data_IF_009753018990
#
_entry.id   IF_009753018990
#
_cell.length_a   1.000
_cell.length_b   1.000
_cell.length_c   1.000
_cell.angle_alpha   90.00
_cell.angle_beta   90.00
_cell.angle_gamma   90.00
#
_symmetry.space_group_name_H-M   'P 1'
#
loop_
_entity.id
_entity.type
_entity.pdbx_description
1 polymer ?
#
# COMPACT_ATOMS: atom_id res chain seq x y z
N UNK A 1 0.98 14.33 12.88
CA UNK A 1 -0.34 14.09 11.38
C UNK A 1 -0.43 15.28 10.89
N UNK A 2 0.62 16.58 11.02
CA UNK A 2 1.13 17.54 10.65
C UNK A 2 1.99 17.44 9.56
N UNK A 3 3.15 16.51 9.43
CA UNK A 3 3.32 15.92 8.29
C UNK A 3 3.22 14.89 7.78
N UNK A 4 2.32 14.38 7.12
CA UNK A 4 2.02 13.13 6.53
C UNK A 4 3.35 12.54 5.41
N UNK A 5 3.68 11.55 5.53
CA UNK A 5 4.53 10.99 4.64
C UNK A 5 3.27 10.50 3.15
N UNK A 6 3.80 10.63 1.96
CA UNK A 6 2.72 10.33 1.32
C UNK A 6 3.03 8.54 1.27
N UNK A 7 1.97 7.87 0.80
CA UNK A 7 2.29 6.44 0.17
C UNK A 7 1.00 6.13 -0.70
N UNK A 8 1.09 5.63 -1.63
CA UNK A 8 0.51 5.16 -2.28
C UNK A 8 0.29 4.07 -3.09
N UNK A 9 -1.02 3.58 -2.48
CA UNK A 9 -0.53 1.84 -3.45
C UNK A 9 -0.68 2.06 -4.19
N UNK A 10 -1.70 2.58 -5.00
CA UNK A 10 -1.85 2.56 -6.89
C UNK A 10 -0.52 3.33 -7.69
N UNK A 11 0.78 3.72 -6.95
CA UNK A 11 1.73 4.19 -7.75
C UNK A 11 2.55 3.44 -8.76
N UNK A 12 2.50 3.48 -9.81
CA UNK A 12 3.11 2.51 -10.80
C UNK A 12 4.06 3.39 -11.20
N UNK A 13 5.64 2.03 -11.03
CA UNK A 13 6.79 2.75 -11.45
C UNK A 13 6.84 2.17 -12.81
N UNK A 14 6.70 0.65 -13.05
CA UNK A 14 6.33 0.00 -14.29
C UNK A 14 5.66 -0.39 -14.91
N UNK A 15 5.06 -0.05 -16.30
CA UNK A 15 3.88 -0.38 -16.71
C UNK A 15 3.59 -1.78 -16.69
N UNK A 16 4.66 -2.86 -16.94
CA UNK A 16 4.71 -4.17 -16.85
C UNK A 16 3.79 -4.71 -15.88
N UNK A 17 3.97 -4.27 -14.16
CA UNK A 17 3.34 -4.70 -13.48
C UNK A 17 2.30 -4.12 -12.75
N UNK A 18 1.04 -3.36 -13.58
CA UNK A 18 -0.10 -3.16 -13.59
C UNK A 18 -1.33 -4.19 -12.95
N UNK A 19 -1.49 -5.04 -13.35
CA UNK A 19 -2.27 -5.99 -13.15
C UNK A 19 -1.41 -6.94 -11.70
N UNK A 20 -0.24 -6.92 -11.33
CA UNK A 20 -0.04 -7.10 -9.83
C UNK A 20 -0.29 -6.38 -8.98
N UNK A 21 -0.10 -4.92 -9.36
CA UNK A 21 -0.56 -4.02 -8.15
C UNK A 21 -2.37 -4.23 -7.77
N UNK A 22 -3.55 -4.14 -9.34
CA UNK A 22 -4.30 -4.29 -8.81
C UNK A 22 -4.87 -5.47 -8.27
N UNK A 23 -4.29 -6.61 -8.45
CA UNK A 23 -4.44 -8.00 -7.37
C UNK A 23 -3.98 -7.94 -6.21
N UNK A 24 -3.18 -7.17 -5.81
CA UNK A 24 -2.37 -6.97 -4.51
C UNK A 24 -3.55 -6.32 -3.76
N UNK A 25 -3.92 -4.85 -4.32
CA UNK A 25 -4.70 -4.19 -3.87
C UNK A 25 -6.21 -4.96 -3.62
N UNK A 26 -6.50 -5.37 -4.47
CA UNK A 26 -7.62 -6.59 -4.15
C UNK A 26 -7.83 -7.53 -2.95
N UNK A 27 -6.33 -8.27 -3.23
CA UNK A 27 -5.92 -8.86 -1.90
C UNK A 27 -5.72 -8.24 -0.20
N UNK A 28 -5.85 -7.15 -0.31
CA UNK A 28 -5.41 -6.37 0.86
C UNK A 28 -7.35 -5.79 1.42
N UNK A 29 -7.68 -5.48 0.63
CA UNK A 29 -8.87 -5.03 0.89
C UNK A 29 -9.52 -6.33 1.06
N UNK A 30 -9.85 -7.61 0.28
CA UNK A 30 -10.40 -8.25 0.79
C UNK A 30 -10.69 -9.38 1.76
N UNK A 31 -8.90 -9.28 1.91
CA UNK A 31 -8.63 -9.84 4.04
C UNK A 31 -9.31 -8.64 4.87
N UNK A 32 -9.60 -7.80 4.57
CA UNK A 32 -10.19 -6.55 5.34
C UNK A 32 -11.70 -6.98 5.79
N UNK A 33 -12.05 -7.00 4.64
CA UNK A 33 -13.76 -7.13 4.65
C UNK A 33 -14.44 -8.92 4.25
N UNK A 34 -12.85 -9.36 4.87
CA UNK A 34 -13.69 -11.34 5.29
C UNK A 34 -14.83 -11.77 4.00
N UNK A 35 -16.07 -12.25 4.80
CA UNK A 35 -17.10 -12.66 5.12
C UNK A 35 -18.17 -11.34 3.61
N UNK A 36 -17.74 -9.97 4.37
CA UNK A 36 -18.38 -9.29 3.41
C UNK A 36 -17.64 -8.90 1.71
N UNK A 37 -17.04 -9.92 1.15
CA UNK A 37 -16.19 -9.88 0.27
C UNK A 37 -17.34 -10.67 -1.23
N UNK A 38 -17.84 -10.30 -1.79
CA UNK A 38 -18.43 -10.86 -2.95
C UNK A 38 -17.29 -10.54 -4.16
N UNK A 39 -18.01 -12.06 -5.37
CA UNK A 39 -17.22 -11.96 -6.65
C UNK A 39 -17.62 -10.65 -7.72
N UNK A 40 -18.98 -10.24 -7.63
CA UNK A 40 -19.22 -9.60 -8.32
C UNK A 40 -18.57 -8.12 -8.06
N UNK A 41 -18.29 -7.79 -6.52
CA UNK A 41 -17.74 -6.20 -5.66
C UNK A 41 -16.39 -6.62 -6.82
N UNK A 42 -15.43 -7.81 -6.62
CA UNK A 42 -14.87 -7.56 -6.55
C UNK A 42 -13.98 -7.57 -8.19
N UNK A 43 -14.88 -8.02 -9.42
CA UNK A 43 -14.81 -7.93 -10.76
C UNK A 43 -15.33 -6.26 -11.31
N UNK A 44 -15.92 -5.79 -10.72
CA UNK A 44 -16.20 -4.57 -10.46
C UNK A 44 -14.70 -3.23 -10.17
N UNK A 45 -14.26 -4.45 -8.95
CA UNK A 45 -13.55 -3.35 -8.05
C UNK A 45 -11.56 -3.17 -9.05
N UNK A 46 -12.05 -4.40 -9.62
CA UNK A 46 -10.40 -4.83 -10.54
C UNK A 46 -10.92 -3.80 -11.91
N UNK A 47 -11.72 -3.95 -12.21
CA UNK A 47 -11.95 -2.94 -13.90
C UNK A 47 -11.79 -1.56 -13.24
N UNK A 48 -12.07 -1.59 -12.18
CA UNK A 48 -12.02 0.25 -11.66
C UNK A 48 -10.48 0.60 -11.24
N UNK A 49 -9.86 -0.16 -10.83
CA UNK A 49 -8.51 -0.06 -10.32
C UNK A 49 -7.69 -0.60 -12.05
N UNK A 50 -7.58 -1.09 -12.92
CA UNK A 50 -6.85 -1.11 -14.17
C UNK A 50 -7.48 -0.43 -14.75
N UNK A 51 -8.46 0.76 -15.15
CA UNK A 51 -8.35 1.58 -15.60
C UNK A 51 -7.76 2.76 -14.91
N UNK A 52 -8.44 2.93 -13.28
CA UNK A 52 -7.81 4.09 -12.74
C UNK A 52 -5.91 3.59 -12.73
N UNK A 53 -5.07 2.92 -13.19
CA UNK A 53 -3.81 2.58 -13.19
C UNK A 53 -3.41 3.31 -14.28
N UNK A 54 -4.20 3.44 -15.50
CA UNK A 54 -3.52 3.44 -16.73
C UNK A 54 -3.57 5.31 -16.17
N UNK A 55 -4.31 5.76 -15.54
CA UNK A 55 -4.46 7.24 -15.13
C UNK A 55 -2.97 7.95 -14.41
N UNK A 56 -2.73 9.11 -15.23
CA UNK A 56 -1.65 10.04 -14.42
C UNK A 56 -2.15 10.34 -13.07
N UNK A 57 -1.71 10.36 -11.79
CA UNK A 57 -1.59 10.87 -10.63
C UNK A 57 -2.77 10.14 -10.18
N UNK A 58 -3.05 9.15 -10.30
CA UNK A 58 -4.37 8.15 -8.91
C UNK A 58 -3.96 8.16 -7.89
N UNK A 59 -4.77 7.47 -7.14
CA UNK A 59 -5.05 7.91 -5.75
C UNK A 59 -5.76 6.81 -5.14
N UNK A 60 -5.76 6.23 -4.36
CA UNK A 60 -7.08 5.36 -3.75
C UNK A 60 -8.18 6.12 -3.30
N UNK A 61 -8.31 7.37 -3.85
CA UNK A 61 -9.75 8.48 -3.47
C UNK A 61 -10.32 8.35 -4.69
N UNK A 62 -9.86 8.17 -5.46
CA UNK A 62 -10.50 7.88 -7.51
C UNK A 62 -11.40 7.00 -7.56
N UNK A 63 -11.15 5.71 -6.93
CA UNK A 63 -11.99 4.47 -7.10
C UNK A 63 -13.64 5.22 -6.55
N UNK A 64 -13.55 5.85 -5.44
CA UNK A 64 -14.99 6.38 -5.48
C UNK A 64 -15.69 7.17 -6.46
N UNK A 65 -14.73 7.92 -7.24
CA UNK A 65 -15.18 8.98 -8.28
C UNK A 65 -14.98 8.33 -9.57
N UNK A 66 -14.46 7.15 -9.98
CA UNK A 66 -14.66 6.24 -11.29
C UNK A 66 -16.06 5.46 -10.94
N UNK A 67 -16.21 5.34 -9.52
CA UNK A 67 -17.62 4.71 -9.86
C UNK A 67 -19.25 5.45 -9.69
N UNK A 68 -18.77 7.07 -9.07
CA UNK A 68 -19.78 7.74 -8.95
C UNK A 68 -19.96 8.64 -10.07
N UNK A 69 -18.73 9.45 -10.71
CA UNK A 69 -18.79 10.47 -11.18
C UNK A 69 -18.42 10.28 -13.05
N UNK A 70 -19.33 10.12 -13.63
CA UNK A 70 -19.20 10.22 -15.27
C UNK A 70 -18.77 10.61 -15.99
N UNK A 71 -18.37 11.87 -15.66
CA UNK A 71 -17.48 12.56 -16.26
C UNK A 71 -16.13 12.54 -16.43
N UNK A 72 -15.31 12.27 -14.72
CA UNK A 72 -14.27 11.91 -14.50
C UNK A 72 -14.24 10.62 -14.78
N UNK A 73 -15.01 9.56 -14.87
CA UNK A 73 -15.03 8.30 -15.14
C UNK A 73 -14.76 8.17 -17.07
N UNK A 74 -15.45 8.95 -17.86
CA UNK A 74 -15.44 9.17 -19.46
C UNK A 74 -13.75 9.56 -20.04
N UNK A 75 -13.51 11.19 -18.89
CA UNK A 75 -11.83 11.24 -19.13
C UNK A 75 -10.54 10.17 -19.01
N UNK A 76 -10.88 9.65 -17.30
CA UNK A 76 -10.19 8.22 -16.94
C UNK A 76 -9.60 7.52 -18.49
N UNK A 77 -11.12 6.83 -19.01
CA UNK A 77 -10.75 6.13 -19.92
C UNK A 77 -10.28 6.09 -21.09
N UNK A 78 -9.85 7.72 -21.52
CA UNK A 78 -9.14 8.61 -22.28
C UNK A 78 -7.57 8.28 -22.35
N UNK A 79 -7.33 7.32 -21.14
CA UNK A 79 -6.34 7.21 -21.04
C UNK A 79 -5.75 5.58 -20.87
N UNK A 80 -7.18 4.91 -20.63
CA UNK A 80 -6.96 3.67 -20.61
C UNK A 80 -6.57 3.35 -22.36
N UNK A 81 -6.05 2.15 -22.53
CA UNK A 81 -5.14 0.93 -23.62
C UNK A 81 -6.04 -0.11 -24.03
N UNK A 82 -7.02 -0.74 -22.94
CA UNK A 82 -7.06 -2.14 -22.63
C UNK A 82 -8.36 -2.36 -23.08
N UNK A 83 -8.72 -3.15 -24.06
CA UNK A 83 -9.53 -3.73 -25.16
C UNK A 83 -10.83 -4.25 -23.99
N UNK A 84 -10.29 -4.99 -22.89
CA UNK A 84 -11.69 -5.37 -22.22
C UNK A 84 -11.42 -4.78 -21.23
N UNK A 85 -11.06 -3.48 -20.71
CA UNK A 85 -11.01 -2.51 -19.47
C UNK A 85 -12.53 -2.15 -20.36
N UNK A 86 -11.93 -1.43 -21.12
CA UNK A 86 -12.84 -0.81 -22.22
C UNK A 86 -13.95 -1.15 -22.08
N UNK A 87 -14.40 -2.48 -23.05
CA UNK A 87 -14.83 -2.82 -23.17
C UNK A 87 -16.10 -3.23 -22.17
N UNK A 88 -15.59 -3.57 -21.05
CA UNK A 88 -16.27 -3.75 -19.42
C UNK A 88 -17.71 -2.26 -19.32
N UNK A 89 -16.46 -1.10 -19.36
CA UNK A 89 -16.92 0.35 -19.32
C UNK A 89 -17.97 0.63 -20.27
N UNK A 90 -17.71 0.49 -21.19
CA UNK A 90 -18.47 1.12 -22.78
C UNK A 90 -19.68 0.08 -22.79
N UNK A 91 -19.57 -0.98 -22.68
CA UNK A 91 -20.88 -2.48 -23.08
C UNK A 91 -21.38 -2.83 -21.98
N UNK A 92 -20.85 -3.58 -20.99
CA UNK A 92 -21.10 -3.90 -19.70
C UNK A 92 -22.00 -2.50 -18.74
N UNK A 93 -21.09 -1.85 -18.11
CA UNK A 93 -21.33 -0.94 -16.91
C UNK A 93 -22.28 0.00 -17.93
N UNK A 94 -21.94 0.56 -18.85
CA UNK A 94 -22.48 1.66 -19.17
C UNK A 94 -24.17 1.03 -20.25
N UNK A 95 -24.23 -0.18 -19.94
CA UNK A 95 -26.28 -0.64 -20.66
C UNK A 95 -26.41 -0.37 -19.21
N UNK A 96 -25.70 -0.25 -17.63
CA UNK A 96 -26.76 -0.57 -16.39
C UNK A 96 -27.75 0.50 -16.46
N UNK A 97 -28.64 0.21 -15.61
CA UNK A 97 -29.83 1.41 -15.16
C UNK A 97 -29.38 2.15 -14.34
N UNK A 98 -29.60 2.83 -13.35
CA UNK A 98 -29.06 3.97 -12.47
C UNK A 98 -29.00 2.71 -11.35
N UNK A 99 -30.42 2.33 -11.15
CA UNK A 99 -30.91 1.42 -9.70
C UNK A 99 -29.77 0.60 -9.89
N UNK A 100 -29.62 -0.50 -10.79
CA UNK A 100 -28.76 -1.52 -10.76
C UNK A 100 -27.07 -1.15 -10.91
N UNK A 101 -26.72 0.40 -11.04
CA UNK A 101 -25.29 0.63 -10.82
C UNK A 101 -25.38 1.05 -9.48
N UNK A 102 -26.00 1.58 -8.95
CA UNK A 102 -26.36 2.33 -7.08
C UNK A 102 -26.04 1.05 -6.37
N UNK A 103 -27.41 -0.14 -6.48
CA UNK A 103 -26.84 -1.48 -5.84
C UNK A 103 -25.65 -2.09 -6.07
N UNK A 104 -24.59 -2.17 -7.20
CA UNK A 104 -23.73 -2.59 -7.31
C UNK A 104 -22.53 -1.84 -7.15
N UNK A 105 -22.29 -0.77 -7.13
CA UNK A 105 -21.31 0.18 -6.07
C UNK A 105 -21.17 0.03 -4.75
N UNK A 106 -22.29 0.07 -4.00
CA UNK A 106 -22.90 0.37 -3.07
C UNK A 106 -21.54 -0.16 -1.97
N UNK A 107 -21.54 -1.20 -2.26
CA UNK A 107 -20.66 -2.42 -1.81
C UNK A 107 -19.26 -2.47 -1.35
N UNK A 108 -18.43 -1.76 -2.96
CA UNK A 108 -17.28 -1.03 -2.82
C UNK A 108 -17.33 0.09 -2.26
N UNK A 109 -17.84 1.57 -2.29
CA UNK A 109 -18.10 2.67 -1.35
C UNK A 109 -18.13 2.36 -0.17
N UNK A 110 -18.87 1.88 0.45
CA UNK A 110 -18.72 1.54 1.83
C UNK A 110 -17.66 0.92 2.43
N UNK A 111 -16.70 -0.14 1.34
CA UNK A 111 -15.43 -0.37 2.35
C UNK A 111 -14.36 1.09 1.69
N UNK A 112 -14.15 1.24 0.57
CA UNK A 112 -13.62 2.07 0.17
C UNK A 112 -13.72 3.48 1.06
N UNK A 113 -14.48 3.80 1.08
CA UNK A 113 -15.28 4.57 2.08
C UNK A 113 -14.75 4.65 3.68
N UNK A 114 -15.08 3.46 4.44
CA UNK A 114 -14.57 3.25 5.53
C UNK A 114 -12.71 3.61 5.71
N UNK A 115 -12.04 3.32 4.86
CA UNK A 115 -10.56 3.58 4.54
C UNK A 115 -10.25 5.09 4.39
N UNK A 116 -11.32 5.52 3.39
CA UNK A 116 -10.56 6.84 3.05
C UNK A 116 -11.30 8.00 4.02
N UNK A 117 -12.59 7.51 4.84
CA UNK A 117 -13.24 8.54 5.85
C UNK A 117 -11.74 8.88 6.94
N UNK A 118 -11.20 8.44 7.24
CA UNK A 118 -10.09 8.87 8.44
C UNK A 118 -9.22 9.60 7.77
N UNK A 119 -9.37 11.13 8.54
CA UNK A 119 -8.54 11.96 7.70
C UNK A 119 -6.85 11.58 7.99
N UNK A 120 -6.30 11.39 8.88
CA UNK A 120 -4.91 10.53 8.68
C UNK A 120 -4.48 9.60 7.37
N UNK A 121 -5.28 8.42 7.38
CA UNK A 121 -5.48 8.11 6.81
C UNK A 121 -5.26 8.40 4.78
N UNK A 122 -6.06 9.36 4.69
CA UNK A 122 -6.45 9.69 3.56
C UNK A 122 -5.50 11.38 2.89
N UNK A 123 -4.95 11.60 3.82
CA UNK A 123 -3.94 12.68 4.26
C UNK A 123 -2.61 11.19 3.63
N UNK A 124 -2.65 10.36 3.88
CA UNK A 124 -1.35 9.51 3.32
C UNK A 124 -1.55 8.99 2.19
N UNK A 125 -2.53 8.64 1.95
CA UNK A 125 -3.24 7.62 0.39
C UNK A 125 -3.52 9.15 -0.43
N UNK A 126 -4.08 9.99 -0.40
CA UNK A 126 -4.55 11.00 -1.55
C UNK A 126 -3.50 11.61 -1.73
N UNK A 127 -2.58 11.20 -1.81
CA UNK A 127 -1.40 11.69 -2.33
C UNK A 127 -0.79 10.63 -4.03
N UNK A 128 -0.57 11.70 -4.63
CA UNK A 128 -0.13 11.07 -5.85
C UNK A 128 0.88 10.07 -6.42
N UNK A 129 1.74 10.61 -5.85
CA UNK A 129 3.34 10.14 -5.52
C UNK A 129 3.68 9.72 -4.38
N UNK A 130 4.27 8.43 -3.81
CA UNK A 130 4.96 8.05 -1.97
C UNK A 130 6.12 9.06 -2.29
N UNK A 131 6.37 9.47 -1.10
CA UNK A 131 7.19 10.82 -0.69
C UNK A 131 8.95 9.38 -0.83
N UNK A 132 8.68 8.38 -0.27
CA UNK A 132 9.74 7.45 -0.24
C UNK A 132 9.42 6.60 -1.21
N UNK A 133 10.45 6.01 -1.83
CA UNK A 133 10.83 4.73 -2.10
C UNK A 133 11.62 3.48 -1.33
N UNK A 134 10.97 2.72 -1.22
CA UNK A 134 11.35 1.02 -0.64
C UNK A 134 12.52 0.58 -1.43
N UNK A 135 12.52 0.85 -2.66
CA UNK A 135 13.50 0.03 -3.50
C UNK A 135 14.80 0.57 -3.20
N UNK A 136 14.87 2.05 -3.15
CA UNK A 136 16.10 2.86 -2.79
C UNK A 136 16.17 2.68 -1.55
N UNK A 137 14.96 2.69 0.05
CA UNK A 137 15.72 2.34 1.04
C UNK A 137 16.64 1.13 1.10
N UNK A 138 16.14 -0.04 0.28
CA UNK A 138 16.35 -1.16 0.44
C UNK A 138 18.05 -1.26 -0.04
N UNK A 139 18.56 -0.60 -1.44
CA UNK A 139 19.53 -0.40 -2.10
C UNK A 139 20.57 0.48 -1.21
N UNK A 140 20.49 1.60 -0.87
CA UNK A 140 21.06 2.64 0.12
C UNK A 140 21.34 2.39 1.48
N UNK A 141 20.37 1.10 2.05
CA UNK A 141 20.36 0.34 3.30
C UNK A 141 20.03 1.27 4.08
N UNK A 142 18.86 2.63 4.00
CA UNK A 142 18.64 3.06 4.73
C UNK A 142 17.63 2.52 5.95
N UNK A 143 16.78 3.06 7.09
CA UNK A 143 15.83 2.37 7.67
C UNK A 143 14.86 3.06 8.10
N UNK A 144 13.86 2.10 7.45
CA UNK A 144 12.25 2.60 7.53
C UNK A 144 12.12 2.16 8.76
N UNK A 145 11.44 2.80 9.79
CA UNK A 145 10.11 2.93 10.69
C UNK A 145 8.95 3.24 10.54
N UNK A 146 8.11 2.16 10.43
CA UNK A 146 6.17 2.28 10.47
C UNK A 146 5.89 2.05 11.52
N UNK A 147 5.43 3.23 11.73
CA UNK A 147 4.57 3.37 13.18
C UNK A 147 3.02 2.97 13.14
N UNK A 148 2.17 1.95 13.30
CA UNK A 148 0.92 1.81 13.08
C UNK A 148 0.05 1.54 14.31
N UNK A 149 0.39 1.93 15.26
CA UNK A 149 -0.19 2.23 16.36
C UNK A 149 -1.46 2.64 16.64
N UNK A 150 -2.76 1.29 16.65
CA UNK A 150 -3.75 1.13 16.53
C UNK A 150 -5.11 1.88 17.12
N UNK A 151 -4.69 2.73 18.18
CA UNK A 151 -5.19 3.58 19.09
C UNK A 151 -4.68 4.96 18.70
N UNK A 152 -4.09 5.01 17.47
CA UNK A 152 -3.77 6.45 16.78
C UNK A 152 -4.63 6.82 15.37
N UNK A 153 -4.77 5.41 14.74
CA UNK A 153 -5.16 5.05 13.09
C UNK A 153 -6.46 4.70 12.81
N UNK A 154 -6.29 3.58 14.10
CA UNK A 154 -7.81 3.06 14.63
C UNK A 154 -6.99 0.77 13.78
N UNK A 155 -7.63 0.31 14.14
CA UNK A 155 -7.05 -1.43 13.86
C UNK A 155 -7.21 -1.75 13.19
N UNK A 156 -8.34 -1.60 11.98
CA UNK A 156 -8.90 -1.72 10.60
C UNK A 156 -7.90 -1.00 10.08
N UNK A 157 -7.54 0.41 9.78
CA UNK A 157 -6.43 1.17 9.34
C UNK A 157 -5.47 0.66 9.37
N UNK A 158 -5.01 0.57 10.57
CA UNK A 158 -3.40 -0.21 11.04
C UNK A 158 -3.18 -1.26 10.17
N UNK A 159 -3.92 -2.44 10.00
CA UNK A 159 -4.03 -3.37 9.57
C UNK A 159 -3.59 -3.65 8.00
N UNK A 160 -5.01 -2.44 7.10
CA UNK A 160 -4.57 -2.55 5.87
C UNK A 160 -3.66 -1.41 5.52
N UNK A 161 -3.18 -0.77 6.40
CA UNK A 161 -1.91 0.24 5.77
C UNK A 161 -0.53 -0.86 5.69
N UNK A 162 -0.72 -1.41 7.06
CA UNK A 162 0.92 -2.38 7.29
C UNK A 162 0.96 -3.55 5.93
N UNK A 163 -0.56 -3.83 5.81
CA UNK A 163 -0.56 -4.79 4.39
C UNK A 163 0.05 -4.20 3.26
N UNK A 164 -0.73 -3.20 2.67
CA UNK A 164 -0.27 -2.73 1.60
C UNK A 164 1.55 -2.41 1.70
N UNK A 165 1.77 -2.14 3.41
CA UNK A 165 3.44 -1.71 2.99
C UNK A 165 4.42 -3.20 3.20
N UNK A 166 3.91 -3.82 3.54
CA UNK A 166 4.42 -5.26 3.42
C UNK A 166 4.30 -5.77 2.00
N UNK A 167 3.20 -5.54 1.52
CA UNK A 167 3.20 -5.95 -0.25
C UNK A 167 4.09 -5.10 -0.93
N UNK A 168 4.07 -4.18 -0.71
CA UNK A 168 5.47 -2.91 -1.51
C UNK A 168 6.76 -3.20 -0.84
N UNK A 169 6.65 -3.88 0.10
CA UNK A 169 8.74 -4.38 0.65
C UNK A 169 8.20 -5.48 -0.40
N UNK A 170 7.70 -6.63 -0.34
CA UNK A 170 7.91 -7.69 -1.19
C UNK A 170 8.00 -7.30 -2.84
N UNK A 171 7.40 -6.19 -3.46
CA UNK A 171 6.94 -6.12 -4.59
C UNK A 171 8.76 -5.42 -4.77
N UNK A 172 9.22 -4.32 -3.67
CA UNK A 172 10.35 -3.75 -3.96
C UNK A 172 11.60 -5.11 -4.09
N UNK A 173 11.79 -6.00 -3.42
CA UNK A 173 12.08 -6.99 -2.80
C UNK A 173 12.65 -8.03 -4.64
N UNK A 174 11.53 -8.26 -4.59
CA UNK A 174 11.19 -8.60 -6.02
C UNK A 174 11.57 -7.88 -7.08
N UNK A 175 11.61 -6.78 -7.22
CA UNK A 175 12.64 -6.03 -8.26
C UNK A 175 13.63 -5.95 -7.92
N UNK A 176 14.44 -6.43 -7.30
CA UNK A 176 16.00 -6.77 -7.22
C UNK A 176 16.12 -7.80 -7.99
N UNK A 177 15.41 -8.15 -8.85
CA UNK A 177 15.89 -9.77 -9.66
C UNK A 177 16.91 -9.17 -10.61
N UNK A 178 16.44 -7.32 -10.79
CA UNK A 178 17.70 -6.79 -12.06
C UNK A 178 19.56 -6.97 -11.14
N UNK A 179 19.56 -7.05 -9.84
CA UNK A 179 20.87 -7.14 -9.88
C UNK A 179 21.06 -8.82 -9.66
N UNK A 180 22.20 -9.09 -10.42
CA UNK A 180 22.02 -10.38 -11.09
C UNK A 180 23.01 -11.68 -9.70
N UNK A 181 23.80 -11.31 -9.05
CA UNK A 181 24.71 -11.65 -8.03
C UNK A 181 23.64 -11.57 -6.55
N UNK A 182 23.09 -12.34 -6.15
CA UNK A 182 22.67 -12.50 -4.57
C UNK A 182 23.54 -11.80 -3.48
N UNK A 183 24.68 -11.76 -3.45
CA UNK A 183 25.79 -11.02 -2.70
C UNK A 183 26.18 -9.62 -2.70
N UNK A 184 25.51 -9.21 -3.97
CA UNK A 184 25.40 -7.34 -4.65
C UNK A 184 24.27 -7.39 -3.95
N UNK A 185 23.53 -8.08 -3.36
CA UNK A 185 21.96 -7.55 -2.76
C UNK A 185 22.13 -7.39 -1.25
N UNK A 186 21.84 -5.84 -1.12
CA UNK A 186 22.38 -5.55 0.41
C UNK A 186 20.88 -6.23 1.28
N UNK A 187 21.51 -7.06 2.43
CA UNK A 187 20.81 -7.57 3.00
C UNK A 187 19.42 -6.45 3.61
N UNK A 188 18.24 -6.59 3.41
CA UNK A 188 17.07 -6.22 4.15
C UNK A 188 16.12 -6.70 4.99
N UNK A 189 16.48 -6.30 6.53
CA UNK A 189 15.83 -6.71 7.33
C UNK A 189 14.32 -6.73 7.71
N UNK A 190 13.26 -6.92 7.72
CA UNK A 190 11.51 -7.04 7.75
C UNK A 190 11.62 -7.13 8.74
N UNK A 191 11.57 -6.18 10.08
CA UNK A 191 10.99 -6.58 11.62
C UNK A 191 9.16 -6.68 11.12
N UNK A 192 8.65 -7.21 12.06
CA UNK A 192 6.71 -7.03 12.05
C UNK A 192 6.38 -7.70 13.28
N UNK A 193 6.23 -6.78 14.16
CA UNK A 193 5.35 -6.87 15.39
C UNK A 193 3.75 -7.23 15.47
N UNK A 194 3.37 -7.96 16.00
CA UNK A 194 2.26 -8.40 15.36
C UNK A 194 1.26 -8.84 14.43
N UNK A 195 2.30 -9.88 13.72
CA UNK A 195 2.14 -10.11 12.52
C UNK A 195 1.26 -10.42 12.21
N UNK A 196 0.40 -11.43 12.50
CA UNK A 196 -0.81 -11.71 12.24
C UNK A 196 -2.11 -10.60 11.83
N UNK A 197 -1.52 -9.30 12.49
CA UNK A 197 -2.38 -8.47 12.00
C UNK A 197 -2.11 -8.26 10.08
N UNK A 198 -1.49 -8.53 9.69
CA UNK A 198 -0.82 -8.30 8.58
C UNK A 198 -0.57 -9.29 7.66
N UNK A 199 -0.58 -10.28 7.40
CA UNK A 199 -0.82 -11.92 7.45
C UNK A 199 -1.59 -12.24 6.30
N UNK A 200 -1.23 -11.93 4.95
CA UNK A 200 -2.08 -12.13 3.74
C UNK A 200 -1.30 -13.42 2.96
N UNK A 201 -1.85 -14.41 2.37
CA UNK A 201 -1.80 -15.06 1.47
C UNK A 201 -0.10 -14.57 0.34
N UNK A 202 0.30 -13.36 0.50
CA UNK A 202 1.26 -12.87 0.24
C UNK A 202 2.42 -13.02 1.18
N UNK A 203 2.36 -13.23 2.51
CA UNK A 203 3.50 -13.51 3.29
C UNK A 203 4.04 -14.72 3.18
N UNK A 204 3.14 -15.73 2.51
CA UNK A 204 3.36 -17.23 2.54
C UNK A 204 4.20 -17.41 1.56
N UNK A 205 3.92 -16.49 0.11
CA UNK A 205 4.94 -16.24 -0.75
C UNK A 205 6.10 -15.33 -0.05
N UNK A 206 6.34 -14.17 0.86
CA UNK A 206 7.92 -13.85 1.60
C UNK A 206 8.49 -14.61 2.23
N UNK A 207 7.65 -15.63 2.94
CA UNK A 207 8.79 -17.06 4.06
C UNK A 207 9.10 -17.65 2.93
N UNK A 208 8.55 -18.30 1.85
CA UNK A 208 9.22 -19.01 0.72
C UNK A 208 10.38 -18.54 0.33
N UNK A 209 10.07 -17.65 -0.62
CA UNK A 209 10.83 -17.23 -1.74
C UNK A 209 11.64 -16.00 -1.88
N UNK A 210 10.91 -14.95 -0.83
CA UNK A 210 11.66 -13.65 -0.71
C UNK A 210 13.35 -13.72 -0.92
N UNK A 211 14.09 -14.78 -0.09
CA UNK A 211 15.67 -14.87 0.36
C UNK A 211 16.23 -14.63 -0.22
N UNK A 212 15.97 -15.01 -2.08
CA UNK A 212 16.59 -15.21 -3.27
C UNK A 212 16.45 -13.62 -3.16
N UNK A 213 16.06 -12.48 -2.43
CA UNK A 213 16.14 -11.51 -3.07
C UNK A 213 16.48 -10.14 -2.05
N UNK A 214 17.45 -11.02 -1.23
CA UNK A 214 18.24 -10.44 0.08
C UNK A 214 16.97 -9.72 1.03
N UNK A 215 15.98 -10.49 1.03
CA UNK A 215 15.34 -9.64 2.28
C UNK A 215 14.92 -10.63 3.32
N UNK A 216 15.04 -11.10 4.36
CA UNK A 216 15.33 -11.19 5.36
C UNK A 216 13.93 -10.85 6.33
N UNK A 217 13.21 -11.85 6.86
CA UNK A 217 11.90 -11.73 7.60
C UNK A 217 12.13 -12.05 8.98
N UNK A 218 11.63 -11.41 9.90
CA UNK A 218 11.15 -11.67 11.42
C UNK A 218 10.56 -10.94 12.23
N UNK A 219 9.24 -12.15 12.57
CA UNK A 219 8.03 -11.93 13.20
C UNK A 219 7.56 -12.24 14.57
N UNK A 220 7.02 -11.42 14.87
CA UNK A 220 6.73 -12.14 16.46
C UNK A 220 5.11 -12.43 16.36
N UNK A 221 4.77 -12.82 16.75
CA UNK A 221 3.20 -13.35 16.97
C UNK A 221 2.96 -13.74 18.38
N UNK A 222 1.85 -13.45 18.65
CA UNK A 222 1.35 -14.04 20.29
C UNK A 222 0.51 -14.84 20.39
N UNK A 223 -0.44 -15.25 18.92
CA UNK A 223 -0.76 -16.70 19.77
C UNK A 223 -0.78 -17.53 17.98
N UNK A 224 -0.66 -19.06 18.10
CA UNK A 224 -0.43 -19.42 17.02
C UNK A 224 -1.85 -19.84 16.15
N UNK A 225 -2.95 -19.90 17.18
CA UNK A 225 -4.23 -19.67 16.58
C UNK A 225 -5.04 -18.66 15.66
N UNK A 226 -4.03 -17.39 15.71
CA UNK A 226 -4.72 -16.26 14.90
C UNK A 226 -3.85 -16.34 13.61
N UNK A 227 -2.91 -17.07 13.10
CA UNK A 227 -2.81 -17.25 11.66
C UNK A 227 -3.59 -18.43 11.00
N UNK A 228 -3.82 -18.03 9.66
CA UNK A 228 -4.48 -18.56 8.76
C UNK A 228 -3.41 -20.14 8.65
N UNK A 229 -4.19 -21.65 8.59
CA UNK A 229 -2.89 -22.58 8.39
C UNK A 229 -2.40 -22.27 6.85
N UNK A 230 -2.83 -21.86 5.97
CA UNK A 230 -1.69 -21.47 5.00
C UNK A 230 -0.69 -21.04 5.60
N UNK A 231 -1.02 -19.75 6.25
CA UNK A 231 0.70 -18.64 6.65
C UNK A 231 1.34 -19.73 8.29
N UNK A 232 0.50 -20.64 8.36
CA UNK A 232 0.99 -21.42 9.64
C UNK A 232 2.00 -22.00 9.03
N UNK A 233 1.52 -23.35 8.07
CA UNK A 233 1.97 -23.93 7.51
C UNK A 233 3.65 -23.57 6.68
N UNK A 234 3.56 -22.22 5.88
CA UNK A 234 4.41 -21.69 5.62
C UNK A 234 5.55 -21.17 6.87
N UNK A 235 5.12 -20.32 7.65
CA UNK A 235 5.99 -20.67 9.04
C UNK A 235 6.86 -21.22 9.52
N UNK A 236 5.98 -22.84 9.71
CA UNK A 236 6.82 -23.88 10.61
C UNK A 236 7.47 -24.75 9.49
N UNK A 237 7.04 -24.22 7.95
CA UNK A 237 7.79 -25.12 6.63
C UNK A 237 8.74 -24.46 6.67
N UNK A 238 8.98 -23.25 6.99
CA UNK A 238 10.04 -22.51 6.04
C UNK A 238 11.05 -21.34 7.02
N UNK A 239 10.68 -21.56 8.25
CA UNK A 239 11.62 -20.38 9.29
C UNK A 239 12.33 -21.48 10.02
N UNK A 240 13.91 -21.16 9.48
CA UNK A 240 15.45 -21.68 9.79
C UNK A 240 15.34 -21.45 11.13
N UNK A 241 14.66 -20.20 12.16
CA UNK A 241 14.88 -19.89 13.21
C UNK A 241 13.64 -19.58 14.42
N UNK A 242 13.10 -20.38 15.20
CA UNK A 242 12.25 -20.28 16.38
C UNK A 242 12.59 -19.78 17.77
N UNK A 243 12.61 -19.23 18.04
CA UNK A 243 12.11 -18.44 19.66
C UNK A 243 10.86 -18.41 20.16
N UNK A 244 10.92 -19.27 21.52
CA UNK A 244 9.71 -19.55 21.94
C UNK A 244 10.00 -18.85 23.06
N UNK A 245 9.15 -17.53 23.55
CA UNK A 245 8.70 -17.26 25.17
C UNK A 245 7.72 -18.11 25.77
N UNK A 246 7.69 -17.79 27.12
CA UNK A 246 6.20 -18.54 27.49
C UNK A 246 5.23 -18.22 27.22
N UNK A 247 4.69 -19.19 26.42
CA UNK A 247 3.12 -19.77 25.99
C UNK A 247 2.34 -20.43 26.89
N UNK A 248 0.88 -20.18 26.26
CA UNK A 248 -0.04 -20.88 26.53
C UNK A 248 -0.66 -22.60 26.82
N UNK A 249 -1.04 -23.30 27.34
CA UNK A 249 -1.76 -24.44 27.72
C UNK A 249 -2.22 -24.79 26.38
N UNK A 250 -2.73 -24.23 25.55
CA UNK A 250 -3.28 -24.41 23.60
C UNK A 250 -2.27 -24.45 23.20
N UNK A 251 -0.93 -23.13 23.00
CA UNK A 251 0.16 -23.32 21.77
C UNK A 251 1.40 -24.17 22.51
N UNK A 252 1.51 -24.02 23.34
CA UNK A 252 2.64 -25.48 24.02
C UNK A 252 2.73 -26.53 23.21
N UNK A 253 1.54 -27.60 23.00
CA UNK A 253 1.86 -28.30 22.37
C UNK A 253 2.34 -28.89 20.77
N UNK A 254 2.01 -27.16 20.35
CA UNK A 254 2.21 -27.32 18.70
C UNK A 254 3.50 -26.61 18.49
N UNK A 255 4.33 -26.03 19.75
CA UNK A 255 5.79 -25.11 19.53
C UNK A 255 6.68 -26.48 20.32
N UNK A 256 5.56 -27.41 20.91
CA UNK A 256 6.79 -28.41 21.21
C UNK A 256 7.72 -29.26 20.36
N UNK A 257 6.53 -29.54 19.67
CA UNK A 257 7.19 -30.65 18.02
C UNK A 257 8.59 -29.73 17.82
N UNK A 258 8.78 -28.20 17.83
CA UNK A 258 9.53 -27.67 16.79
C UNK A 258 11.33 -28.40 17.96
N UNK A 259 10.94 -28.08 19.57
CA UNK A 259 11.92 -28.17 20.30
C UNK A 259 12.43 -29.38 20.79
N UNK A 260 11.47 -30.46 20.38
CA UNK A 260 11.62 -32.17 20.77
C UNK A 260 13.12 -32.65 20.41
N UNK A 261 14.06 -33.30 21.14
CA UNK A 261 13.57 -34.37 22.11
C UNK A 261 13.68 -33.37 23.53
N UNK A 262 14.28 -32.08 23.06
CA UNK A 262 14.96 -31.25 24.68
C UNK A 262 14.14 -30.36 25.46
N UNK A 263 12.65 -30.12 24.93
CA UNK A 263 11.88 -28.98 25.79
C UNK A 263 10.81 -29.96 25.58
N UNK A 264 10.07 -30.04 26.17
CA UNK A 264 8.52 -30.29 26.13
C UNK A 264 7.84 -29.27 26.58
N UNK A 265 6.07 -29.47 26.46
CA UNK A 265 4.86 -28.69 26.56
C UNK A 265 5.03 -27.72 28.23
N UNK A 266 5.31 -28.38 29.26
CA UNK A 266 5.61 -28.01 30.41
C UNK A 266 6.83 -26.81 30.54
N UNK A 267 7.89 -27.21 29.86
CA UNK A 267 8.96 -26.49 30.25
C UNK A 267 8.66 -25.03 29.45
N UNK A 268 7.80 -25.12 28.23
CA UNK A 268 7.59 -23.91 27.68
C UNK A 268 6.42 -23.06 28.36
N UNK A 269 5.81 -23.63 29.17
CA UNK A 269 4.70 -22.93 29.90
C UNK A 269 5.35 -22.11 31.21
N UNK A 270 6.66 -22.61 31.64
CA UNK A 270 7.24 -22.64 32.73
C UNK A 270 7.78 -21.76 32.85
N UNK A 271 8.32 -21.04 31.60
CA UNK A 271 9.74 -20.07 31.19
C UNK A 271 9.00 -18.47 32.17
N UNK A 272 10.16 -18.47 32.69
CA UNK A 272 10.50 -17.20 33.80
C UNK A 272 10.39 -15.51 32.34
N UNK A 273 9.77 -14.75 32.74
CA UNK A 273 10.33 -13.51 31.67
C UNK A 273 11.51 -13.28 31.60
N UNK A 274 11.70 -12.74 30.42
CA UNK A 274 12.68 -12.32 29.47
C UNK A 274 13.61 -13.89 29.23
N UNK A 275 13.00 -15.18 29.71
CA UNK A 275 13.95 -16.02 29.05
C UNK A 275 13.37 -17.05 27.97
N UNK A 276 13.84 -18.01 27.30
CA UNK A 276 13.10 -18.40 25.71
C UNK A 276 13.90 -19.59 25.47
N UNK A 277 13.36 -20.55 24.81
CA UNK A 277 13.67 -21.36 24.39
C UNK A 277 13.59 -21.09 23.08
N UNK A 278 15.13 -21.55 22.30
CA UNK A 278 15.12 -21.47 20.70
C UNK A 278 16.27 -22.66 20.48
N UNK A 279 15.63 -22.41 18.12
CA UNK A 279 16.34 -23.29 17.52
C UNK A 279 16.43 -22.85 16.91
N UNK A 280 17.78 -22.99 15.73
CA UNK A 280 18.28 -22.15 14.49
C UNK A 280 19.46 -22.72 13.65
N UNK A 281 18.92 -21.83 12.67
CA UNK A 281 20.51 -23.01 11.75
C UNK A 281 21.83 -22.06 11.61
N UNK A 282 23.03 -22.98 12.22
CA UNK A 282 24.07 -21.97 12.20
C UNK A 282 25.24 -23.18 11.26
N UNK A 283 25.24 -22.32 10.04
CA UNK A 283 26.35 -22.76 9.14
C UNK A 283 25.50 -23.52 8.11
N UNK A 284 24.43 -24.05 8.16
CA UNK A 284 23.35 -24.43 7.10
C UNK A 284 23.06 -25.74 8.02
N UNK A 285 23.00 -26.23 9.41
CA UNK A 285 22.65 -27.18 10.15
C UNK A 285 21.83 -26.88 11.06
N UNK A 286 20.55 -27.32 11.17
CA UNK A 286 19.47 -26.85 12.58
C UNK A 286 20.11 -27.03 13.92
N UNK A 287 20.49 -26.57 14.89
CA UNK A 287 20.97 -26.54 16.10
C UNK A 287 20.24 -27.61 16.61
N UNK A 288 20.65 -28.24 17.75
CA UNK A 288 20.01 -28.56 19.31
C UNK A 288 19.12 -27.33 19.77
N UNK A 289 17.92 -27.72 20.26
CA UNK A 289 17.23 -26.40 20.92
C UNK A 289 18.16 -26.53 22.34
N UNK A 290 17.95 -24.96 22.45
CA UNK A 290 18.71 -24.33 24.22
C UNK A 290 17.90 -23.15 24.65
N UNK A 291 18.30 -23.32 25.79
CA UNK A 291 17.67 -22.01 26.47
C UNK A 291 18.40 -20.75 26.67
N UNK A 292 17.72 -19.12 26.80
CA UNK A 292 18.70 -18.23 26.54
C UNK A 292 17.69 -16.95 27.45
N UNK A 293 18.19 -16.06 27.92
CA UNK A 293 17.65 -14.65 28.39
C UNK A 293 18.25 -13.93 27.22
N UNK A 294 16.88 -12.94 27.44
CA UNK A 294 16.98 -11.38 26.53
C UNK A 294 18.20 -10.74 27.59
N UNK A 295 19.07 -10.31 26.30
CA UNK A 295 19.69 -8.85 26.87
C UNK A 295 18.66 -7.56 27.07
N UNK A 296 19.76 -6.71 28.06
CA UNK A 296 19.26 -5.33 28.21
C UNK A 296 19.94 -4.80 27.26
N UNK A 297 19.11 -3.82 26.76
CA UNK A 297 19.81 -3.04 25.67
C UNK A 297 20.46 -1.52 26.57
N UNK A 298 21.30 -1.05 26.35
CA UNK A 298 21.79 -0.38 27.10
C UNK A 298 21.05 1.35 26.69
N UNK A 299 21.24 1.85 27.88
CA UNK A 299 20.49 3.57 27.17
C UNK A 299 21.48 4.26 26.56
N UNK A 300 20.58 5.35 25.05
CA UNK A 300 21.34 5.43 24.03
C UNK A 300 22.45 6.71 24.51
N UNK A 301 23.40 6.96 23.99
CA UNK A 301 24.51 7.75 24.99
C UNK A 301 23.75 9.26 24.45
N UNK A 302 23.47 9.48 22.98
CA UNK A 302 22.98 10.79 22.72
C UNK A 302 21.53 10.11 22.18
N UNK A 303 20.36 10.96 22.56
CA UNK A 303 19.25 10.86 21.98
C UNK A 303 19.28 12.06 20.99
N UNK A 304 19.34 11.07 19.23
CA UNK A 304 18.62 12.57 18.03
C UNK A 304 17.43 12.01 17.57
N UNK A 305 16.73 11.38 18.34
CA UNK A 305 15.31 11.08 17.53
C UNK A 305 14.75 12.57 16.95
N UNK A 306 14.99 13.67 18.16
CA UNK A 306 13.81 14.82 17.41
C UNK A 306 14.88 15.08 16.14
N UNK A 307 16.11 15.77 15.99
CA UNK A 307 16.47 15.62 14.92
C UNK A 307 16.81 14.71 13.49
N UNK A 308 16.34 13.45 14.07
CA UNK A 308 16.03 12.45 12.51
C UNK A 308 14.68 13.09 12.38
N UNK A 309 13.07 13.16 13.26
CA UNK A 309 12.46 13.38 12.90
C UNK A 309 12.11 14.82 11.61
N UNK A 310 12.92 15.82 12.38
CA UNK A 310 12.84 17.31 11.74
C UNK A 310 13.37 16.67 10.81
N UNK A 311 14.84 15.90 10.10
CA UNK A 311 15.39 15.86 9.13
C UNK A 311 14.31 14.71 7.70
N UNK A 312 13.19 13.83 8.59
CA UNK A 312 12.50 13.01 7.69
C UNK A 312 11.30 14.48 7.42
N UNK A 313 11.08 14.84 7.93
CA UNK A 313 9.72 15.84 7.91
C UNK A 313 10.20 16.84 6.47
N UNK A 314 11.48 17.15 6.62
CA UNK A 314 11.74 18.23 5.56
C UNK A 314 12.14 17.42 4.22
N UNK A 315 12.44 16.16 4.64
CA UNK A 315 12.63 15.53 2.87
C UNK A 315 11.82 14.42 2.54
N UNK A 316 10.96 14.23 3.15
CA UNK A 316 9.64 13.34 2.86
C UNK A 316 8.28 13.96 3.40
N UNK A 317 8.03 14.76 3.97
CA UNK A 317 6.56 15.05 4.31
C UNK A 317 5.93 16.38 3.23
N UNK A 318 5.07 16.25 3.33
CA UNK A 318 4.24 17.30 2.53
C UNK A 318 3.10 17.57 3.76
N UNK A 319 3.04 19.58 4.20
CA UNK A 319 2.60 19.89 5.01
C UNK A 319 0.95 19.42 5.16
N UNK A 320 0.34 18.70 6.09
CA UNK A 320 -0.91 18.83 6.02
C UNK A 320 -2.32 19.92 5.50
N UNK A 321 -2.00 20.71 5.43
CA UNK A 321 -2.58 21.75 4.62
C UNK A 321 -2.30 21.32 3.46
N UNK A 322 -1.51 21.45 3.08
CA UNK A 322 -1.19 22.00 1.05
C UNK A 322 -1.61 20.38 0.84
N UNK A 323 -1.99 19.35 1.62
CA UNK A 323 -2.26 17.80 0.75
C UNK A 323 -3.84 17.99 0.80
N UNK A 324 -4.47 18.39 2.28
CA UNK A 324 -5.82 18.88 2.60
C UNK A 324 -6.48 20.24 1.35
N UNK A 325 -5.81 20.58 1.19
CA UNK A 325 -6.29 21.67 -0.05
C UNK A 325 -6.29 21.01 -1.63
N UNK A 326 -5.31 20.13 -1.50
CA UNK A 326 -5.06 19.36 -2.62
C UNK A 326 -5.88 18.09 -2.69
N UNK A 327 -6.47 17.62 -2.07
CA UNK A 327 -7.91 16.99 -2.16
C UNK A 327 -9.30 17.54 -2.17
N UNK A 328 -9.38 18.41 -1.43
CA UNK A 328 -10.17 19.42 -1.79
C UNK A 328 -10.84 19.97 -3.10
N UNK A 329 -9.44 20.20 -3.78
CA UNK A 329 -9.32 20.83 -5.58
C UNK A 329 -9.78 19.62 -6.13
N UNK A 330 -9.17 18.47 -5.78
CA UNK A 330 -9.42 16.88 -6.37
C UNK A 330 -11.12 16.71 -6.57
N UNK A 331 -11.49 16.54 -4.62
CA UNK A 331 -12.94 16.25 -4.44
C UNK A 331 -14.17 17.09 -5.03
N UNK A 332 -13.61 18.65 -5.36
CA UNK A 332 -14.57 19.10 -6.26
C UNK A 332 -14.12 19.08 -7.77
N UNK A 333 -15.39 18.73 -8.51
CA UNK A 333 -15.78 18.83 -9.43
C UNK A 333 -14.92 20.11 -10.46
N UNK A 334 -14.01 19.58 -11.33
CA UNK A 334 -13.28 20.96 -12.06
C UNK A 334 -14.17 22.21 -12.21
N UNK A 335 -14.11 23.85 -12.30
CA UNK A 335 -14.85 24.61 -12.68
C UNK A 335 -16.28 24.80 -14.00
N UNK A 336 -15.26 23.87 -14.74
CA UNK A 336 -16.31 23.56 -15.83
C UNK A 336 -17.09 22.22 -16.08
N UNK A 337 -17.31 21.70 -14.94
CA UNK A 337 -18.11 20.48 -14.80
C UNK A 337 -18.63 20.86 -13.53
N UNK A 338 -18.47 21.48 -12.68
CA UNK A 338 -19.48 21.79 -11.39
C UNK A 338 -20.94 22.59 -12.19
N UNK A 339 -21.74 21.71 -11.16
CA UNK A 339 -23.60 22.44 -11.42
C UNK A 339 -23.62 23.25 -10.73
N UNK A 340 -24.25 23.85 -10.10
CA UNK A 340 -24.54 24.73 -9.52
C UNK A 340 -25.41 24.58 -8.18
N UNK A 341 -26.06 23.10 -9.42
CA UNK A 341 -26.89 22.50 -7.75
C UNK A 341 -25.64 21.93 -7.25
N UNK A 342 -24.65 21.50 -7.25
CA UNK A 342 -23.36 20.76 -6.70
C UNK A 342 -22.96 21.43 -5.68
N UNK A 343 -22.52 23.07 -6.15
CA UNK A 343 -22.39 24.11 -5.83
C UNK A 343 -22.67 24.41 -4.24
N UNK A 344 -23.93 24.67 -4.48
CA UNK A 344 -25.02 25.01 -3.42
C UNK A 344 -24.68 24.29 -2.27
N UNK A 345 -24.82 22.92 -2.51
CA UNK A 345 -25.13 21.73 -1.52
C UNK A 345 -23.34 21.43 -0.95
N UNK A 346 -22.76 22.19 -1.26
CA UNK A 346 -20.62 21.91 -0.34
C UNK A 346 -20.91 23.48 -0.53
N UNK A 347 -21.31 24.54 -0.01
CA UNK A 347 -21.39 25.70 0.15
C UNK A 347 -20.08 26.14 -0.36
N UNK A 348 -19.95 25.59 -1.52
CA UNK A 348 -18.70 26.36 -2.95
C UNK A 348 -19.46 27.51 -3.70
N UNK A 349 -18.15 28.78 -4.24
CA UNK A 349 -18.92 29.93 -4.89
C UNK A 349 -18.80 29.69 -6.42
N UNK A 350 -19.71 29.81 -6.65
CA UNK A 350 -19.83 28.82 -8.11
C UNK A 350 -19.66 30.18 -9.21
N UNK A 351 -18.55 29.82 -9.98
CA UNK A 351 -18.37 30.88 -10.92
C UNK A 351 -17.55 30.27 -12.39
N UNK A 352 -18.88 30.94 -12.99
CA UNK A 352 -18.91 30.19 -14.40
C UNK A 352 -17.52 30.59 -15.79
N UNK A 353 -17.02 31.53 -15.46
CA UNK A 353 -15.55 31.87 -16.81
C UNK A 353 -14.41 30.34 -16.86
N UNK A 354 -14.79 29.74 -17.77
CA UNK A 354 -14.15 29.24 -18.34
C UNK A 354 -12.65 29.96 -18.55
N UNK A 355 -11.54 29.67 -18.41
CA UNK A 355 -10.30 29.95 -18.65
C UNK A 355 -9.98 28.97 -19.67
N UNK A 356 -9.41 29.59 -21.09
CA UNK A 356 -8.36 28.61 -22.37
C UNK A 356 -7.54 27.55 -21.26
N UNK A 357 -7.82 26.32 -22.16
CA UNK A 357 -7.10 25.23 -21.66
C UNK A 357 -5.83 25.28 -22.44
N UNK A 358 -5.32 25.12 -20.64
CA UNK A 358 -3.54 25.48 -20.70
C UNK A 358 -2.51 24.23 -21.45
N UNK A 359 -3.22 22.86 -22.16
CA UNK A 359 -3.03 21.85 -22.57
C UNK A 359 -3.25 21.72 -23.78
N UNK A 360 -3.39 22.84 -25.07
CA UNK A 360 -3.83 22.61 -26.48
C UNK A 360 -2.12 22.95 -27.25
N UNK A 361 -1.81 21.42 -28.01
CA UNK A 361 -0.46 21.86 -28.40
C UNK A 361 -0.74 22.96 -29.26
N UNK A 362 0.23 23.82 -29.54
CA UNK A 362 0.49 24.91 -30.21
C UNK A 362 0.13 24.82 -32.01
N UNK A 363 -0.66 24.44 -32.60
CA UNK A 363 -0.91 24.03 -33.90
C UNK A 363 -0.01 25.49 -34.60
N UNK A 364 1.01 25.86 -35.12
CA UNK A 364 1.63 26.36 -36.40
C UNK A 364 0.66 27.37 -37.29
N UNK A 365 -0.05 28.01 -36.93
CA UNK A 365 -0.99 28.92 -37.89
C UNK A 365 -0.17 29.71 -38.63
N UNK A 366 -0.04 29.55 -39.73
CA UNK A 366 0.11 30.56 -41.25
C UNK A 366 1.17 31.75 -41.09
N UNK A 367 2.17 31.80 -41.64
CA UNK A 367 2.12 32.88 -42.14
C UNK A 367 1.88 33.18 -43.27
N UNK A 368 1.27 34.16 -42.79
CA UNK A 368 0.10 34.74 -44.03
C UNK A 368 0.97 36.10 -43.99
N UNK A 369 1.06 36.61 -45.65
CA UNK A 369 1.34 37.69 -45.95
C UNK A 369 1.49 38.86 -46.10
N UNK A 370 1.99 39.81 -44.85
CA UNK A 370 1.74 41.11 -45.37
C UNK A 370 2.60 41.44 -46.65
N UNK A 371 1.19 42.69 -47.32
CA UNK A 371 1.51 43.17 -48.84
C UNK A 371 2.45 44.31 -48.20
N UNK A 372 3.66 43.97 -49.04
CA UNK A 372 4.54 45.31 -49.55
C UNK A 372 4.12 47.06 -49.93
N UNK A 373 4.52 47.88 -49.77
CA UNK A 373 4.63 49.03 -50.19
C UNK A 373 5.46 49.42 -51.16
N UNK A 374 5.24 49.80 -52.10
CA UNK A 374 6.41 50.25 -53.47
C UNK A 374 7.47 51.60 -52.75
N UNK A 375 8.41 51.48 -53.01
CA UNK A 375 9.11 52.94 -53.39
C UNK A 375 10.49 52.51 -53.73
N UNK A 376 10.53 53.01 -55.19
CA UNK A 376 11.26 53.10 -56.30
C UNK A 376 13.06 52.92 -56.12
N UNK A 377 13.69 52.52 -57.53
CA UNK A 377 15.23 51.93 -57.19
C UNK A 377 16.09 53.15 -57.76
N UNK A 378 16.96 53.29 -57.50
CA UNK A 378 18.53 53.66 -57.98
C UNK A 378 19.34 52.98 -57.80
#
# INVERSE_FOLDING_TARGET
>A
TEFPLGFNPLEVTDPSRKSNISSEVIGVLKRMFGDSWGPRLEYILRFTLLALLDRPETTMLDISRMLTDGDFRKETLTYCKDDSVLQFWKKEFGQWGEKQVNEAIAPILNKVGAFTANPIIRNIIGQPKSTFNIREIMDEGKILVVNLSKGLIGEDNASVLGSFLVTKIQLAAQSRADIERLEDRRPFHLYVDEFQNFATDSFAVILSEIRKYGLTLTVANQYVSQMTDSVKNAVFGNVGSIISFRVSVEDAPILAEQFKPQFDASDLMSLNNRHFVMTMIINGEKSTPFSATTLTLPKPFNDLSAKIIENTRRNYSTPRAVIEQRIRDILVPPKELMTKAWAERNGVEFSKKVAENVFAPVKNQGISNQKSPNTKPT
#
